data_IF_203428911653
#
_entry.id   IF_203428911653
#
_cell.length_a   1.000
_cell.length_b   1.000
_cell.length_c   1.000
_cell.angle_alpha   90.00
_cell.angle_beta   90.00
_cell.angle_gamma   90.00
#
_symmetry.space_group_name_H-M   'P 1'
#
loop_
_entity.id
_entity.type
_entity.pdbx_description
1 polymer ?
#
# COMPACT_ATOMS: atom_id res chain seq x y z
N UNK A 1 19.51 53.93 39.87
CA UNK A 1 20.67 53.54 39.82
C UNK A 1 20.11 52.05 39.30
N UNK A 2 20.19 51.25 38.46
CA UNK A 2 21.29 51.38 37.31
C UNK A 2 20.39 50.95 35.94
N UNK A 3 20.95 51.65 34.91
CA UNK A 3 20.68 51.42 33.36
C UNK A 3 21.62 50.22 32.49
N UNK A 4 21.39 49.43 31.53
CA UNK A 4 21.90 49.18 30.44
C UNK A 4 22.48 47.17 30.41
N UNK A 5 21.61 47.10 29.96
CA UNK A 5 22.48 45.88 28.61
C UNK A 5 21.48 45.77 27.38
N UNK A 6 21.99 46.31 26.18
CA UNK A 6 22.73 45.70 25.30
C UNK A 6 21.49 45.08 24.18
N UNK A 7 20.58 45.40 23.39
CA UNK A 7 21.11 45.59 21.61
C UNK A 7 21.57 44.31 20.80
N UNK A 8 20.76 43.84 19.97
CA UNK A 8 20.68 43.27 18.74
C UNK A 8 21.82 41.65 18.87
N UNK A 9 21.37 41.07 18.17
CA UNK A 9 21.46 40.74 16.86
C UNK A 9 19.95 39.58 16.22
N UNK A 10 19.41 39.80 14.98
CA UNK A 10 18.56 38.90 14.07
C UNK A 10 19.38 38.19 13.11
N UNK A 11 19.05 37.44 12.98
CA UNK A 11 18.88 36.37 11.87
C UNK A 11 20.02 35.11 12.06
N UNK A 12 19.23 34.07 11.97
CA UNK A 12 19.80 32.53 11.17
C UNK A 12 18.51 31.94 10.87
N UNK A 13 18.19 32.47 9.60
CA UNK A 13 17.96 31.19 8.98
C UNK A 13 16.77 29.52 8.67
N UNK A 14 15.37 30.33 8.65
CA UNK A 14 14.77 29.11 8.12
C UNK A 14 14.98 27.90 7.41
N UNK A 15 15.75 26.86 7.61
CA UNK A 15 15.54 25.68 6.58
C UNK A 15 14.80 24.25 7.25
N UNK A 16 13.88 23.81 6.39
CA UNK A 16 13.36 22.43 6.74
C UNK A 16 11.97 22.56 7.84
N UNK A 17 10.96 23.13 7.19
CA UNK A 17 9.72 22.73 6.38
C UNK A 17 9.79 21.67 5.55
N UNK A 18 9.82 20.19 6.30
CA UNK A 18 9.12 19.22 5.46
C UNK A 18 7.56 19.60 5.81
N UNK A 19 7.27 20.25 4.18
CA UNK A 19 5.88 20.17 4.11
C UNK A 19 5.64 18.26 3.46
N UNK A 20 5.02 17.41 4.51
CA UNK A 20 4.74 16.21 4.31
C UNK A 20 2.82 16.48 4.19
N UNK A 21 2.33 17.16 3.62
CA UNK A 21 1.13 16.77 3.64
C UNK A 21 0.54 17.00 2.14
N UNK A 22 -0.11 16.00 1.55
CA UNK A 22 -1.55 15.89 1.68
C UNK A 22 -2.44 14.96 0.91
N UNK A 23 -2.90 14.19 2.27
CA UNK A 23 -4.08 13.56 1.99
C UNK A 23 -5.49 14.10 1.44
N UNK A 24 -5.96 14.30 0.14
CA UNK A 24 -7.40 14.57 -0.21
C UNK A 24 -8.07 13.46 -1.42
N UNK A 25 -8.89 12.95 -0.36
CA UNK A 25 -10.08 12.78 -1.62
C UNK A 25 -11.30 13.73 -1.14
N UNK A 26 -11.23 14.56 -1.79
CA UNK A 26 -12.03 15.87 -1.75
C UNK A 26 -13.39 15.27 -2.90
N UNK A 27 -14.46 15.66 -2.44
CA UNK A 27 -15.62 15.54 -2.45
C UNK A 27 -15.75 16.16 -3.67
N UNK A 28 -15.56 14.99 -5.02
CA UNK A 28 -16.03 15.83 -6.26
C UNK A 28 -17.18 16.41 -6.57
N UNK A 29 -17.49 17.10 -7.22
CA UNK A 29 -18.35 18.16 -8.19
C UNK A 29 -19.04 17.16 -9.21
N UNK A 30 -20.08 18.13 -9.36
CA UNK A 30 -21.38 17.08 -10.11
C UNK A 30 -20.76 17.11 -11.42
N UNK A 31 -19.12 17.55 -12.23
CA UNK A 31 -18.65 17.50 -13.06
C UNK A 31 -17.34 16.44 -12.98
N UNK A 32 -17.32 15.59 -11.88
CA UNK A 32 -16.31 14.66 -11.58
C UNK A 32 -15.06 15.06 -11.37
N UNK A 33 -14.62 16.35 -10.44
CA UNK A 33 -13.26 17.06 -10.09
C UNK A 33 -13.53 17.56 -9.30
N UNK A 34 -12.16 18.14 -8.41
CA UNK A 34 -12.07 18.98 -7.26
C UNK A 34 -10.98 20.29 -7.52
N UNK A 35 -10.87 20.82 -6.92
CA UNK A 35 -10.07 22.06 -6.70
C UNK A 35 -8.92 21.42 -5.57
N UNK A 36 -7.63 21.49 -5.94
CA UNK A 36 -6.29 21.42 -5.41
C UNK A 36 -6.28 22.90 -4.34
N UNK A 37 -6.58 22.49 -3.07
CA UNK A 37 -6.82 23.80 -2.41
C UNK A 37 -5.34 24.81 -2.26
N UNK A 38 -4.08 23.96 -2.43
CA UNK A 38 -2.50 24.86 -2.25
C UNK A 38 -2.56 26.05 -3.75
N UNK A 39 -3.36 25.34 -4.68
CA UNK A 39 -3.08 26.37 -5.41
C UNK A 39 -3.73 26.50 -6.70
N UNK A 40 -5.53 26.28 -6.32
CA UNK A 40 -6.74 26.03 -7.28
C UNK A 40 -6.37 25.40 -8.61
N UNK A 41 -5.56 24.20 -8.82
CA UNK A 41 -5.60 23.46 -9.48
C UNK A 41 -6.62 22.46 -9.62
N UNK A 42 -7.51 22.46 -10.90
CA UNK A 42 -8.79 21.87 -10.93
C UNK A 42 -8.62 20.45 -11.50
N UNK A 43 -8.79 19.12 -10.96
CA UNK A 43 -8.26 18.03 -10.93
C UNK A 43 -9.59 17.28 -11.20
N UNK A 44 -10.06 16.90 -12.74
CA UNK A 44 -10.95 16.31 -13.41
C UNK A 44 -10.82 14.49 -13.23
N UNK A 45 -11.20 13.90 -12.19
CA UNK A 45 -11.00 12.33 -11.92
C UNK A 45 -11.59 11.93 -12.70
N UNK A 46 -13.08 11.78 -12.40
CA UNK A 46 -14.15 11.38 -13.09
C UNK A 46 -15.42 12.22 -13.81
N UNK A 47 -14.51 12.39 -15.31
CA UNK A 47 -15.63 13.10 -15.72
C UNK A 47 -16.90 12.95 -16.34
N UNK A 48 -18.15 13.26 -15.63
CA UNK A 48 -19.08 13.29 -16.09
C UNK A 48 -19.79 13.61 -17.27
N UNK A 49 -20.96 12.87 -17.73
CA UNK A 49 -21.98 12.92 -18.92
C UNK A 49 -22.10 15.06 -18.51
N UNK A 50 -22.31 15.59 -17.79
CA UNK A 50 -22.12 17.29 -17.74
C UNK A 50 -20.99 17.69 -18.19
N UNK A 51 -19.78 17.17 -17.58
CA UNK A 51 -18.27 17.68 -17.74
C UNK A 51 -17.99 17.61 -19.30
N UNK A 52 -18.53 16.15 -19.57
CA UNK A 52 -18.25 15.47 -21.23
C UNK A 52 -18.74 16.77 -22.13
N UNK A 53 -20.28 17.39 -21.63
CA UNK A 53 -20.33 18.82 -22.60
C UNK A 53 -19.52 19.68 -22.81
N UNK A 54 -18.48 19.33 -22.44
CA UNK A 54 -17.22 20.79 -23.26
C UNK A 54 -16.79 20.13 -23.48
N UNK A 55 -16.74 20.55 -24.84
CA UNK A 55 -15.41 20.53 -25.94
C UNK A 55 -13.85 20.85 -25.83
N UNK A 56 -14.04 21.51 -24.87
CA UNK A 56 -12.10 22.06 -24.63
C UNK A 56 -12.31 22.40 -23.03
N UNK A 57 -11.05 22.93 -22.47
CA UNK A 57 -10.66 23.34 -21.53
C UNK A 57 -11.57 24.75 -21.12
N UNK A 58 -11.40 25.56 -22.15
CA UNK A 58 -12.34 27.07 -22.06
C UNK A 58 -13.83 26.78 -21.69
N UNK A 59 -14.67 25.54 -22.56
CA UNK A 59 -15.90 25.27 -22.16
C UNK A 59 -16.00 24.65 -20.67
N UNK A 60 -15.22 23.95 -20.54
CA UNK A 60 -14.88 23.25 -19.28
C UNK A 60 -15.40 24.38 -17.90
N UNK A 61 -14.28 25.16 -17.92
CA UNK A 61 -14.00 26.39 -17.17
C UNK A 61 -15.73 26.68 -16.69
N UNK A 62 -16.15 27.21 -17.83
CA UNK A 62 -17.94 27.98 -17.55
C UNK A 62 -18.32 26.45 -16.88
N UNK A 63 -18.22 25.48 -17.18
CA UNK A 63 -18.99 24.40 -16.10
C UNK A 63 -18.81 24.65 -14.98
N UNK A 64 -17.10 24.46 -14.73
CA UNK A 64 -16.34 24.25 -13.16
C UNK A 64 -17.16 25.61 -12.10
N UNK A 65 -17.05 26.25 -13.23
CA UNK A 65 -17.44 28.66 -13.15
C UNK A 65 -19.25 28.06 -12.02
N UNK A 66 -20.12 27.17 -12.83
CA UNK A 66 -21.32 26.71 -12.68
C UNK A 66 -21.83 25.99 -11.64
N UNK A 67 -20.89 24.79 -11.54
CA UNK A 67 -21.23 23.50 -10.41
C UNK A 67 -20.07 23.18 -9.21
N UNK A 68 -19.38 24.18 -9.31
CA UNK A 68 -18.42 24.13 -7.80
C UNK A 68 -18.76 25.44 -7.28
N UNK A 69 -18.71 25.17 -5.92
CA UNK A 69 -19.05 26.32 -5.22
C UNK A 69 -17.92 26.48 -4.53
N UNK A 70 -16.78 26.33 -4.86
CA UNK A 70 -15.57 27.19 -4.28
C UNK A 70 -15.03 28.61 -4.94
N UNK A 71 -15.48 29.96 -4.63
CA UNK A 71 -15.59 30.93 -4.63
C UNK A 71 -14.59 31.13 -4.97
N UNK A 72 -13.82 30.67 -4.32
CA UNK A 72 -11.77 31.39 -3.99
C UNK A 72 -11.24 30.86 -5.16
N UNK A 73 -11.39 29.86 -5.82
CA UNK A 73 -10.60 29.24 -6.90
C UNK A 73 -11.62 29.74 -7.98
N UNK A 74 -12.86 29.47 -8.08
CA UNK A 74 -13.73 30.19 -9.48
C UNK A 74 -13.53 30.80 -9.71
N UNK A 75 -13.23 31.86 -9.25
CA UNK A 75 -12.90 33.59 -9.37
C UNK A 75 -12.06 33.79 -10.42
N UNK A 76 -11.09 32.51 -10.43
CA UNK A 76 -9.67 33.22 -10.91
C UNK A 76 -9.21 32.17 -11.68
N UNK A 77 -10.18 30.88 -12.20
CA UNK A 77 -10.20 29.97 -13.09
C UNK A 77 -9.84 30.21 -14.43
N UNK A 78 -9.00 30.26 -14.88
CA UNK A 78 -8.52 29.88 -16.36
C UNK A 78 -8.34 28.42 -16.66
N UNK A 79 -8.06 28.03 -18.62
CA UNK A 79 -8.38 27.08 -19.05
C UNK A 79 -6.49 26.26 -18.40
N UNK A 80 -5.46 26.71 -18.21
CA UNK A 80 -4.49 26.31 -17.79
C UNK A 80 -4.14 26.01 -16.25
N UNK A 81 -5.37 26.07 -15.47
CA UNK A 81 -5.69 25.37 -14.31
C UNK A 81 -6.47 24.35 -13.94
N UNK A 82 -6.31 23.94 -15.39
CA UNK A 82 -7.04 22.37 -15.26
C UNK A 82 -5.99 21.06 -15.54
N UNK A 83 -6.47 20.79 -14.90
CA UNK A 83 -5.66 19.16 -14.98
C UNK A 83 -6.79 17.73 -15.47
N UNK A 84 -7.11 17.34 -16.22
CA UNK A 84 -7.87 16.64 -16.96
C UNK A 84 -7.55 15.48 -16.87
N UNK A 85 -6.30 15.06 -16.22
CA UNK A 85 -5.83 13.48 -15.62
C UNK A 85 -5.71 12.18 -16.75
N UNK A 86 -5.56 12.67 -17.57
CA UNK A 86 -5.52 11.85 -18.93
C UNK A 86 -6.70 11.77 -20.05
N UNK A 87 -7.97 12.68 -19.38
CA UNK A 87 -9.14 12.33 -20.08
C UNK A 87 -9.34 13.64 -21.22
N UNK A 88 -10.27 13.02 -22.44
CA UNK A 88 -10.13 13.89 -23.68
C UNK A 88 -11.63 14.31 -23.36
N UNK A 89 -11.87 15.99 -23.78
CA UNK A 89 -13.13 16.57 -23.57
C UNK A 89 -13.76 16.59 -24.67
N UNK A 90 -15.41 16.33 -24.99
CA UNK A 90 -15.98 16.75 -25.92
C UNK A 90 -16.75 15.37 -26.21
N UNK A 91 -16.91 14.39 -25.53
CA UNK A 91 -17.51 12.97 -26.26
C UNK A 91 -19.05 12.83 -26.06
N UNK A 92 -19.73 13.63 -26.29
CA UNK A 92 -21.23 12.50 -26.54
C UNK A 92 -21.08 12.16 -27.98
N UNK A 93 -20.84 11.33 -28.39
CA UNK A 93 -21.77 10.08 -29.38
C UNK A 93 -22.44 9.04 -28.87
N UNK A 94 -24.08 9.56 -29.44
CA UNK A 94 -25.06 8.99 -28.56
C UNK A 94 -24.65 7.27 -29.47
N UNK A 95 -25.05 6.59 -28.70
CA UNK A 95 -25.76 5.27 -28.98
C UNK A 95 -25.05 4.37 -29.87
N UNK A 96 -23.88 3.89 -30.96
CA UNK A 96 -23.51 2.92 -30.87
C UNK A 96 -22.96 2.05 -29.71
N UNK A 97 -24.05 1.54 -28.85
CA UNK A 97 -23.64 0.39 -28.07
C UNK A 97 -22.61 -0.77 -28.63
N UNK A 98 -21.31 -0.43 -28.38
CA UNK A 98 -20.51 -1.63 -28.32
C UNK A 98 -20.16 -1.14 -26.58
N UNK A 99 -21.55 -2.17 -26.28
CA UNK A 99 -21.45 -2.93 -24.79
C UNK A 99 -20.48 -3.39 -24.05
N UNK A 100 -19.08 -3.77 -25.31
CA UNK A 100 -17.92 -3.96 -25.06
C UNK A 100 -17.19 -3.06 -23.98
N UNK A 101 -17.33 -1.68 -23.76
CA UNK A 101 -16.46 -1.11 -23.41
C UNK A 101 -16.38 -0.47 -22.03
N UNK A 102 -17.95 -0.73 -21.55
CA UNK A 102 -18.22 -0.16 -19.92
C UNK A 102 -18.06 -1.62 -19.45
N UNK A 103 -17.20 -1.80 -18.44
CA UNK A 103 -17.32 -2.77 -17.02
C UNK A 103 -18.83 -2.40 -16.11
N UNK A 104 -19.01 -3.69 -16.24
CA UNK A 104 -20.12 -3.97 -15.60
C UNK A 104 -20.01 -4.74 -14.17
N UNK A 105 -20.88 -4.43 -13.02
CA UNK A 105 -20.78 -5.21 -11.72
C UNK A 105 -21.16 -6.59 -11.64
N UNK A 106 -20.31 -7.99 -11.20
CA UNK A 106 -20.69 -9.03 -11.34
C UNK A 106 -20.73 -9.71 -12.74
N UNK A 107 -19.98 -9.13 -13.63
CA UNK A 107 -19.84 -9.75 -14.74
C UNK A 107 -18.03 -9.76 -14.57
N UNK A 108 -17.96 -11.17 -15.70
CA UNK A 108 -16.23 -11.77 -16.49
C UNK A 108 -15.93 -11.02 -17.63
N UNK A 109 -15.15 -10.56 -17.78
CA UNK A 109 -14.24 -10.16 -18.41
C UNK A 109 -12.90 -10.50 -19.01
N UNK A 110 -12.38 -10.75 -20.30
CA UNK A 110 -11.16 -11.41 -20.52
C UNK A 110 -10.23 -10.27 -20.59
N UNK A 111 -8.99 -10.63 -20.17
CA UNK A 111 -7.85 -9.65 -20.06
C UNK A 111 -6.81 -9.93 -20.18
N UNK A 112 -5.60 -9.33 -20.62
CA UNK A 112 -4.26 -9.53 -20.84
C UNK A 112 -3.49 -8.93 -19.49
N UNK A 113 -2.34 -9.19 -19.04
CA UNK A 113 -1.64 -8.97 -17.86
C UNK A 113 -0.63 -8.01 -18.76
N UNK A 114 -0.69 -6.36 -18.17
CA UNK A 114 0.26 -5.33 -18.54
C UNK A 114 1.53 -5.58 -17.64
N UNK A 115 1.24 -5.72 -15.92
CA UNK A 115 2.27 -5.26 -15.39
C UNK A 115 1.90 -5.98 -13.96
N UNK A 116 2.61 -6.88 -13.34
CA UNK A 116 2.67 -7.16 -12.18
C UNK A 116 3.27 -6.05 -10.81
N UNK A 117 2.57 -5.99 -10.09
CA UNK A 117 2.97 -4.49 -8.90
C UNK A 117 3.27 -5.50 -7.59
N UNK A 118 2.38 -6.41 -6.94
CA UNK A 118 2.36 -6.91 -5.85
C UNK A 118 1.94 -8.35 -5.85
N UNK A 119 1.44 -8.84 -4.65
CA UNK A 119 1.02 -10.07 -4.26
C UNK A 119 -0.46 -10.08 -5.10
N UNK A 120 -0.84 -9.00 -4.59
CA UNK A 120 -2.86 -8.99 -4.32
C UNK A 120 -2.90 -7.63 -5.74
N UNK A 121 -2.03 -7.11 -6.24
CA UNK A 121 -2.78 -5.75 -7.03
C UNK A 121 -1.62 -6.32 -8.42
N UNK A 122 -2.52 -5.95 -9.69
CA UNK A 122 -1.65 -6.25 -10.65
C UNK A 122 -2.49 -5.55 -11.84
N UNK A 123 -2.20 -4.56 -13.15
CA UNK A 123 -2.29 -4.16 -13.96
C UNK A 123 -2.85 -5.16 -15.56
N UNK A 124 -3.73 -5.18 -15.74
CA UNK A 124 -4.73 -5.59 -17.05
C UNK A 124 -5.12 -4.69 -17.72
N UNK A 125 -4.88 -5.40 -19.11
CA UNK A 125 -6.10 -4.30 -20.43
C UNK A 125 -7.06 -5.10 -20.52
N UNK A 126 -8.44 -4.63 -20.08
CA UNK A 126 -9.52 -5.17 -20.41
C UNK A 126 -10.50 -4.14 -21.06
N UNK A 127 -11.24 -5.17 -22.05
CA UNK A 127 -11.69 -4.01 -23.42
C UNK A 127 -11.05 -2.87 -24.34
N UNK A 128 -10.08 -3.48 -24.31
CA UNK A 128 -9.20 -2.28 -24.72
C UNK A 128 -8.87 -0.67 -23.63
N UNK A 129 -9.03 -1.44 -22.69
CA UNK A 129 -8.70 -0.04 -21.25
C UNK A 129 -7.37 -0.89 -20.33
N UNK A 130 -6.77 -0.31 -20.03
CA UNK A 130 -5.75 -0.59 -18.83
C UNK A 130 -6.46 -0.36 -17.42
N UNK A 131 -6.22 -1.00 -16.50
CA UNK A 131 -6.99 -0.80 -15.10
C UNK A 131 -5.93 -0.98 -14.10
N UNK A 132 -5.69 -0.77 -13.66
CA UNK A 132 -4.82 -1.15 -11.84
C UNK A 132 -6.00 -2.26 -11.37
N UNK A 133 -5.82 -3.39 -11.15
CA UNK A 133 -6.57 -3.49 -10.03
C UNK A 133 -6.18 -4.67 -9.26
N UNK A 134 -6.71 -4.15 -8.05
CA UNK A 134 -6.73 -4.94 -6.55
C UNK A 134 -8.20 -5.99 -6.47
N UNK A 135 -7.30 -7.43 -6.07
CA UNK A 135 -7.46 -8.54 -5.97
C UNK A 135 -8.85 -8.79 -5.02
N UNK A 136 -9.79 -8.91 -4.80
CA UNK A 136 -10.86 -9.10 -3.86
C UNK A 136 -10.09 -9.71 -2.56
N UNK A 137 -10.69 -9.39 -1.38
CA UNK A 137 -10.62 -10.54 -0.38
C UNK A 137 -9.85 -10.96 0.54
N UNK A 138 -8.40 -10.54 -0.25
CA UNK A 138 -6.87 -11.31 0.39
C UNK A 138 -6.20 -9.47 0.58
N UNK A 139 -5.56 -10.08 1.61
CA UNK A 139 -3.95 -9.08 1.24
C UNK A 139 -2.92 -9.76 1.34
N UNK A 140 -2.08 -9.53 1.07
CA UNK A 140 -0.95 -10.03 0.67
C UNK A 140 -0.04 -8.59 1.16
N UNK A 141 1.60 -9.50 1.74
CA UNK A 141 2.50 -8.74 2.67
C UNK A 141 3.57 -7.79 1.95
N UNK A 142 3.45 -6.67 1.86
CA UNK A 142 3.39 -5.23 0.99
C UNK A 142 5.33 -6.04 0.45
N UNK A 143 5.15 -5.58 -0.84
CA UNK A 143 6.62 -5.35 -1.47
C UNK A 143 7.16 -4.16 -2.55
N UNK A 144 6.43 -3.46 -2.07
CA UNK A 144 6.84 -2.07 -3.12
C UNK A 144 7.30 -0.77 -1.93
N UNK A 145 6.20 -0.43 -1.37
CA UNK A 145 6.44 0.80 -0.56
C UNK A 145 7.22 0.48 0.71
N UNK A 146 6.45 -0.31 1.36
CA UNK A 146 6.77 -1.41 2.57
C UNK A 146 7.59 -3.02 1.84
N UNK A 147 8.62 -3.34 2.40
CA UNK A 147 9.15 -4.41 1.96
C UNK A 147 9.08 -5.52 2.70
N UNK A 148 8.00 -6.10 3.02
CA UNK A 148 7.54 -6.78 4.26
C UNK A 148 8.20 -8.54 4.22
N UNK A 149 8.20 -9.39 5.08
CA UNK A 149 8.56 -10.74 5.01
C UNK A 149 7.85 -11.28 4.33
N UNK A 150 8.25 -12.25 3.20
CA UNK A 150 7.30 -12.95 2.16
C UNK A 150 6.38 -11.88 1.33
N UNK A 151 6.81 -10.45 1.45
CA UNK A 151 5.98 -9.66 0.27
C UNK A 151 6.54 -10.07 -1.10
N UNK A 152 7.62 -10.45 -1.54
CA UNK A 152 8.31 -10.28 -3.04
C UNK A 152 8.12 -12.11 -3.22
N UNK A 153 8.16 -12.82 -2.07
CA UNK A 153 7.40 -14.08 -2.83
C UNK A 153 6.39 -13.92 -2.97
N UNK A 154 4.98 -13.20 -2.25
CA UNK A 154 3.49 -13.38 -2.68
C UNK A 154 3.67 -12.44 -4.21
N UNK A 155 4.34 -11.70 -4.20
CA UNK A 155 4.62 -10.86 -5.96
C UNK A 155 5.02 -11.44 -6.92
N UNK A 156 6.62 -12.55 -6.47
CA UNK A 156 6.97 -13.26 -7.30
C UNK A 156 5.75 -14.68 -7.43
N UNK A 157 5.01 -15.25 -7.04
CA UNK A 157 3.94 -16.24 -6.74
C UNK A 157 3.05 -16.00 -7.45
N UNK A 158 2.11 -14.78 -7.21
CA UNK A 158 1.59 -13.96 -8.22
C UNK A 158 1.27 -13.92 -9.22
N UNK A 159 2.73 -13.06 -10.00
CA UNK A 159 3.09 -12.82 -11.41
C UNK A 159 3.49 -14.12 -12.12
N UNK A 160 3.91 -15.24 -11.20
CA UNK A 160 4.25 -16.35 -12.20
C UNK A 160 2.97 -17.09 -12.63
N UNK A 161 1.82 -16.93 -11.89
CA UNK A 161 0.38 -17.40 -11.87
C UNK A 161 0.11 -17.16 -13.31
N UNK A 162 0.10 -15.17 -13.07
CA UNK A 162 -0.63 -14.70 -13.99
C UNK A 162 -0.24 -14.43 -15.85
N UNK A 163 1.31 -15.25 -15.63
CA UNK A 163 2.11 -15.31 -16.55
C UNK A 163 1.67 -16.85 -17.43
N UNK A 164 0.67 -17.89 -16.69
CA UNK A 164 0.76 -18.96 -17.13
C UNK A 164 -0.63 -19.05 -18.03
N UNK A 165 -1.53 -17.83 -18.74
CA UNK A 165 -2.18 -17.34 -19.27
C UNK A 165 -3.77 -17.72 -19.31
N UNK A 166 -4.53 -17.82 -19.90
CA UNK A 166 -5.73 -17.46 -20.52
C UNK A 166 -6.45 -16.69 -18.87
N UNK A 167 -6.42 -15.23 -18.78
CA UNK A 167 -6.92 -14.38 -17.32
C UNK A 167 -8.67 -13.41 -18.10
N UNK A 168 -9.14 -14.23 -17.02
CA UNK A 168 -10.34 -13.54 -16.62
C UNK A 168 -10.57 -13.31 -15.07
N UNK A 169 -11.17 -11.34 -15.30
CA UNK A 169 -11.57 -10.75 -14.32
C UNK A 169 -12.90 -10.61 -13.71
N UNK A 170 -13.42 -10.82 -12.81
CA UNK A 170 -14.76 -11.16 -12.15
C UNK A 170 -15.35 -9.91 -11.32
N UNK A 171 -15.93 -8.83 -11.64
CA UNK A 171 -16.17 -8.03 -10.99
C UNK A 171 -17.08 -8.57 -9.93
N UNK A 172 -17.31 -7.92 -8.66
CA UNK A 172 -18.23 -8.59 -7.73
C UNK A 172 -18.50 -7.26 -6.37
N UNK A 173 -19.01 -7.40 -5.50
CA UNK A 173 -19.40 -6.33 -4.88
C UNK A 173 -20.35 -5.29 -5.13
N UNK A 174 -20.22 -4.26 -4.19
CA UNK A 174 -21.01 -2.93 -4.62
C UNK A 174 -20.54 -1.87 -5.42
N UNK A 175 -19.41 -2.13 -5.53
CA UNK A 175 -18.78 -0.98 -6.72
C UNK A 175 -17.98 -1.93 -7.12
N UNK A 176 -17.32 -1.23 -8.84
CA UNK A 176 -16.82 -1.71 -9.34
C UNK A 176 -14.78 -1.08 -9.06
N UNK A 177 -15.05 -0.11 -8.24
CA UNK A 177 -13.47 0.72 -7.60
C UNK A 177 -13.69 0.66 -6.27
N UNK A 178 -12.19 0.60 -5.97
CA UNK A 178 -12.03 1.16 -4.61
C UNK A 178 -11.82 2.57 -4.40
N UNK A 179 -12.00 3.19 -3.34
CA UNK A 179 -11.36 4.59 -3.20
C UNK A 179 -10.62 5.30 -3.90
N UNK A 180 -9.38 4.21 -3.90
CA UNK A 180 -7.97 4.59 -4.64
C UNK A 180 -8.27 4.32 -6.33
N UNK A 181 -9.43 4.21 -6.88
CA UNK A 181 -9.53 3.93 -8.49
C UNK A 181 -8.89 2.47 -8.72
N UNK A 182 -8.82 2.07 -7.97
CA UNK A 182 -8.48 0.65 -7.78
C UNK A 182 -9.87 -0.65 -9.18
N UNK A 183 -9.72 -1.29 -10.00
CA UNK A 183 -11.27 -2.14 -10.35
C UNK A 183 -10.76 -3.40 -8.91
N UNK A 184 -11.87 -3.66 -8.72
CA UNK A 184 -11.86 -4.47 -7.79
C UNK A 184 -12.53 -6.23 -8.68
N UNK A 185 -12.26 -6.97 -8.82
CA UNK A 185 -12.11 -8.42 -9.23
C UNK A 185 -11.64 -9.55 -8.18
N UNK A 186 -12.16 -10.46 -8.89
CA UNK A 186 -11.79 -11.82 -8.71
C UNK A 186 -10.76 -12.33 -9.56
N UNK A 187 -9.84 -12.96 -9.44
CA UNK A 187 -8.68 -13.15 -10.91
C UNK A 187 -8.91 -14.64 -11.18
N UNK A 188 -9.35 -14.89 -12.43
CA UNK A 188 -9.33 -16.01 -12.69
C UNK A 188 -7.72 -15.95 -13.75
N UNK A 189 -7.15 -17.54 -13.83
CA UNK A 189 -6.00 -18.23 -14.53
C UNK A 189 -7.09 -19.70 -15.39
N UNK A 190 -7.55 -19.28 -16.25
CA UNK A 190 -8.07 -20.76 -16.87
C UNK A 190 -9.09 -21.05 -16.00
N UNK A 191 -9.01 -22.19 -14.60
CA UNK A 191 -9.87 -22.44 -14.14
C UNK A 191 -9.68 -22.19 -12.61
N UNK A 192 -8.53 -22.06 -12.50
CA UNK A 192 -7.95 -21.63 -11.14
C UNK A 192 -8.42 -20.12 -10.45
N UNK A 193 -8.95 -19.88 -9.37
CA UNK A 193 -9.06 -18.59 -8.67
C UNK A 193 -7.41 -18.47 -7.91
N UNK A 194 -6.75 -17.57 -8.58
CA UNK A 194 -5.58 -16.80 -8.23
C UNK A 194 -5.58 -16.65 -6.59
N UNK A 195 -6.57 -15.65 -5.65
CA UNK A 195 -6.88 -15.75 -4.33
C UNK A 195 -6.54 -17.18 -3.86
N UNK A 196 -7.08 -18.13 -3.96
CA UNK A 196 -7.16 -19.49 -4.07
C UNK A 196 -5.55 -20.02 -3.75
N UNK A 197 -5.43 -19.93 -5.20
CA UNK A 197 -3.68 -20.22 -4.91
C UNK A 197 -2.76 -19.85 -4.26
N UNK A 198 -2.83 -18.17 -3.68
CA UNK A 198 -2.28 -17.93 -3.24
C UNK A 198 -2.47 -17.78 -1.63
N UNK A 199 -3.54 -18.32 -0.98
CA UNK A 199 -4.04 -18.30 0.20
C UNK A 199 -3.81 -19.99 0.28
N UNK A 200 -3.43 -20.57 -0.60
CA UNK A 200 -3.00 -21.94 -0.28
C UNK A 200 -1.51 -22.11 -0.03
N UNK A 201 -0.58 -21.28 -1.09
CA UNK A 201 0.50 -21.23 -0.95
C UNK A 201 1.03 -20.31 0.52
N UNK A 202 0.28 -20.12 1.43
CA UNK A 202 0.41 -19.46 2.45
C UNK A 202 1.11 -18.15 2.70
N UNK A 203 0.75 -17.29 1.59
CA UNK A 203 1.34 -16.28 1.29
C UNK A 203 0.20 -14.93 1.22
N UNK A 204 -1.04 -14.78 1.72
CA UNK A 204 -1.81 -14.23 2.31
C UNK A 204 -2.02 -13.80 3.29
N UNK A 205 -1.71 -12.61 4.07
CA UNK A 205 -1.57 -12.41 5.40
C UNK A 205 -2.79 -12.35 6.47
N UNK A 206 -3.79 -11.61 5.47
CA UNK A 206 -5.31 -10.89 6.26
C UNK A 206 -5.85 -10.72 5.36
N UNK A 207 -7.14 -10.71 5.26
CA UNK A 207 -8.22 -10.68 4.33
C UNK A 207 -9.26 -8.96 4.40
N UNK A 208 -8.83 -8.34 3.32
CA UNK A 208 -9.39 -7.21 3.04
C UNK A 208 -11.34 -7.33 2.11
N UNK A 209 -12.23 -6.46 3.80
CA UNK A 209 -13.22 -6.51 3.05
C UNK A 209 -14.37 -5.70 2.99
N UNK A 210 -14.51 -5.45 1.72
CA UNK A 210 -15.38 -4.22 1.28
C UNK A 210 -16.67 -5.03 1.28
N UNK A 211 -17.00 -6.25 1.40
CA UNK A 211 -18.98 -6.38 1.25
C UNK A 211 -18.71 -8.20 0.98
N UNK A 212 -19.93 -8.62 1.44
CA UNK A 212 -19.79 -10.04 0.87
C UNK A 212 -19.90 -10.45 -0.39
N UNK A 213 -18.52 -11.32 -0.74
CA UNK A 213 -17.70 -11.85 -2.17
C UNK A 213 -18.54 -13.09 -2.23
N UNK A 214 -18.71 -13.29 -3.95
CA UNK A 214 -18.98 -15.17 -3.78
C UNK A 214 -18.06 -15.99 -3.59
N UNK A 215 -16.88 -15.89 -3.50
CA UNK A 215 -15.56 -16.88 -2.81
C UNK A 215 -15.02 -16.65 -1.57
N UNK A 216 -15.38 -16.13 -0.85
CA UNK A 216 -14.56 -16.02 0.34
C UNK A 216 -14.24 -16.83 1.27
N UNK A 217 -15.17 -18.15 0.78
CA UNK A 217 -15.31 -19.86 1.89
C UNK A 217 -14.49 -20.28 1.13
N UNK A 218 -14.07 -20.65 -0.29
CA UNK A 218 -12.61 -20.93 -0.82
C UNK A 218 -11.25 -20.59 -0.12
N UNK A 219 -11.11 -19.19 -0.29
CA UNK A 219 -10.35 -18.44 0.52
C UNK A 219 -9.72 -18.70 1.40
N UNK A 220 -11.12 -18.66 2.76
CA UNK A 220 -10.78 -18.52 4.15
C UNK A 220 -10.38 -20.36 4.27
N UNK A 221 -11.06 -21.28 3.37
CA UNK A 221 -10.85 -22.56 3.63
C UNK A 221 -9.45 -22.83 2.83
N UNK A 222 -8.45 -22.55 2.35
CA UNK A 222 -7.22 -22.23 1.59
C UNK A 222 -6.29 -21.95 2.36
N UNK A 223 -6.18 -20.46 2.65
CA UNK A 223 -5.58 -19.76 4.40
C UNK A 223 -5.48 -20.96 5.35
N UNK A 224 -6.78 -21.56 5.30
CA UNK A 224 -6.73 -22.46 6.90
C UNK A 224 -5.99 -23.68 6.90
N UNK A 225 -6.26 -24.23 5.37
CA UNK A 225 -5.01 -25.84 4.99
C UNK A 225 -3.53 -24.46 5.17
N UNK A 226 -3.50 -23.81 4.44
CA UNK A 226 -2.15 -23.26 4.46
C UNK A 226 -1.41 -23.35 6.38
N UNK A 227 -2.31 -22.89 6.78
CA UNK A 227 -2.07 -22.52 8.29
C UNK A 227 -1.61 -23.87 8.88
N UNK A 228 -2.65 -24.99 8.62
CA UNK A 228 -2.29 -26.01 9.36
C UNK A 228 -0.97 -26.57 8.52
N UNK A 229 -0.51 -26.54 7.41
CA UNK A 229 0.21 -27.18 7.30
C UNK A 229 1.65 -26.55 7.12
N UNK A 230 1.58 -25.29 7.86
CA UNK A 230 2.51 -24.65 7.75
C UNK A 230 3.44 -24.30 6.87
N UNK A 231 2.67 -23.80 5.43
CA UNK A 231 2.91 -23.50 4.32
C UNK A 231 3.40 -21.54 3.75
N UNK A 232 4.34 -21.30 3.45
CA UNK A 232 4.88 -19.97 3.05
C UNK A 232 5.09 -19.12 4.53
N UNK A 233 4.35 -18.55 4.77
CA UNK A 233 3.94 -17.65 5.92
C UNK A 233 4.09 -18.61 7.31
N UNK A 234 3.50 -19.18 7.51
CA UNK A 234 3.33 -19.91 8.47
C UNK A 234 3.95 -21.39 8.53
N UNK A 235 5.15 -21.14 8.18
CA UNK A 235 5.96 -22.15 8.29
C UNK A 235 6.51 -22.02 9.54
N UNK A 236 7.05 -22.86 10.71
CA UNK A 236 8.07 -22.48 11.92
C UNK A 236 8.82 -21.89 12.52
N UNK A 237 9.79 -21.94 10.78
CA UNK A 237 11.16 -21.35 10.95
C UNK A 237 10.83 -19.93 10.20
N UNK A 238 9.53 -18.89 10.14
CA UNK A 238 9.03 -18.02 9.44
C UNK A 238 8.52 -17.22 10.66
N UNK A 239 8.43 -17.32 11.92
CA UNK A 239 8.12 -16.60 13.39
C UNK A 239 9.85 -16.47 13.58
N UNK A 240 10.93 -16.34 12.99
CA UNK A 240 12.37 -16.01 13.16
C UNK A 240 12.75 -15.03 12.45
N UNK A 241 12.38 -14.67 11.10
CA UNK A 241 12.91 -13.54 10.30
C UNK A 241 12.86 -12.35 10.97
N UNK A 242 13.78 -11.58 11.55
CA UNK A 242 14.13 -10.20 12.26
C UNK A 242 13.70 -9.48 10.86
N UNK A 243 13.69 -8.01 11.04
CA UNK A 243 13.31 -7.37 10.02
C UNK A 243 14.76 -7.05 9.65
N UNK A 244 15.14 -7.05 8.71
CA UNK A 244 16.18 -6.80 7.92
C UNK A 244 16.88 -5.68 8.07
N UNK A 245 16.16 -4.27 8.09
CA UNK A 245 16.68 -3.09 8.67
C UNK A 245 17.83 -2.45 9.13
N UNK A 246 18.02 -3.70 10.27
CA UNK A 246 18.98 -3.17 11.44
C UNK A 246 20.40 -3.87 11.23
N UNK A 247 20.99 -4.48 10.04
CA UNK A 247 22.18 -5.01 9.88
C UNK A 247 22.85 -4.40 8.01
N UNK A 248 23.15 -2.92 7.96
CA UNK A 248 24.18 -1.95 7.70
C UNK A 248 24.79 -0.84 8.49
N UNK A 249 25.39 -1.40 9.41
CA UNK A 249 25.92 -0.04 10.17
C UNK A 249 27.37 -0.97 10.82
N UNK A 250 27.51 -2.20 10.84
CA UNK A 250 28.61 -3.24 12.12
C UNK A 250 29.39 -4.12 10.98
N UNK A 251 29.85 -3.55 9.39
CA UNK A 251 30.47 -3.80 8.42
C UNK A 251 31.54 -3.12 8.20
N UNK A 252 32.22 -2.41 8.82
CA UNK A 252 33.10 -1.27 8.10
C UNK A 252 34.16 -0.54 9.50
N UNK A 253 34.58 -2.02 10.50
CA UNK A 253 35.22 -1.65 11.70
C UNK A 253 35.89 -2.96 11.41
N UNK A 254 36.21 -3.79 10.42
CA UNK A 254 37.80 -4.62 10.63
C UNK A 254 38.30 -5.26 9.07
N UNK A 255 38.60 -3.87 8.99
CA UNK A 255 40.05 -3.92 7.98
C UNK A 255 41.35 -2.79 8.26
N UNK A 256 41.79 -3.22 9.47
CA UNK A 256 43.30 -2.63 9.60
C UNK A 256 43.66 -3.24 11.15
N UNK A 257 43.76 -4.28 11.43
CA UNK A 257 45.59 -4.54 11.46
C UNK A 257 46.05 -5.72 10.97
N UNK A 258 46.57 -6.40 10.28
CA UNK A 258 47.28 -7.82 10.10
C UNK A 258 48.76 -7.36 10.36
N UNK A 259 49.28 -7.72 11.55
CA UNK A 259 50.79 -8.82 11.31
C UNK A 259 51.25 -8.48 12.64
N UNK A 260 52.39 -9.39 12.55
CA UNK A 260 52.99 -10.23 14.07
C UNK A 260 52.38 -11.34 15.19
N UNK A 261 52.75 -12.04 15.41
CA UNK A 261 53.96 -12.81 15.14
C UNK A 261 53.88 -14.25 16.15
N UNK A 262 54.62 -15.13 15.81
CA UNK A 262 55.00 -16.57 16.17
C UNK A 262 54.61 -16.99 17.86
N UNK A 263 53.96 -18.55 17.42
CA UNK A 263 53.47 -19.46 17.86
C UNK A 263 54.87 -20.00 19.48
N UNK A 264 54.58 -21.03 20.39
CA UNK A 264 53.41 -21.98 20.92
C UNK A 264 53.35 -22.45 22.35
N UNK A 265 52.16 -22.92 23.09
CA UNK A 265 51.92 -24.14 23.51
C UNK A 265 50.54 -24.48 24.30
N UNK A 266 49.91 -25.60 23.97
CA UNK A 266 49.49 -26.56 25.30
C UNK A 266 48.40 -26.22 26.21
N UNK A 267 47.69 -26.76 26.53
CA UNK A 267 46.20 -27.27 27.52
C UNK A 267 45.62 -26.69 28.33
N UNK A 268 44.84 -26.68 28.96
CA UNK A 268 43.79 -27.69 29.19
C UNK A 268 42.18 -27.90 29.15
N UNK A 269 41.88 -29.26 28.94
CA UNK A 269 40.29 -29.77 29.42
C UNK A 269 39.57 -28.87 30.11
N UNK A 270 38.35 -28.38 30.18
CA UNK A 270 37.37 -28.94 30.59
C UNK A 270 36.52 -28.08 31.06
N UNK A 271 35.08 -28.94 30.59
CA UNK A 271 33.51 -28.19 31.08
C UNK A 271 33.13 -27.24 32.31
N UNK A 272 32.22 -26.83 31.24
CA UNK A 272 30.35 -26.48 32.32
C UNK A 272 29.50 -26.18 31.85
N UNK A 273 28.59 -26.94 31.57
CA UNK A 273 27.32 -26.69 31.78
C UNK A 273 26.83 -25.19 32.33
N UNK A 274 25.38 -24.92 31.94
CA UNK A 274 24.82 -24.10 31.96
C UNK A 274 23.97 -24.36 33.62
N UNK A 275 23.37 -23.29 34.23
CA UNK A 275 22.62 -23.23 35.70
C UNK A 275 21.76 -22.26 35.81
N UNK A 276 20.47 -22.43 35.94
CA UNK A 276 19.91 -21.09 36.03
C UNK A 276 19.38 -20.98 37.63
N UNK A 277 19.53 -20.33 38.13
CA UNK A 277 19.11 -19.90 39.70
C UNK A 277 19.28 -18.54 40.11
N UNK A 278 20.06 -17.67 39.27
CA UNK A 278 19.95 -16.82 40.08
C UNK A 278 19.20 -15.73 39.83
N UNK A 279 17.79 -16.04 39.45
CA UNK A 279 17.08 -14.95 39.76
C UNK A 279 15.65 -15.14 40.85
N UNK A 280 15.80 -15.90 41.10
CA UNK A 280 14.80 -16.14 42.35
C UNK A 280 15.10 -15.30 44.17
N UNK A 281 16.12 -15.10 44.45
CA UNK A 281 17.01 -14.29 45.41
C UNK A 281 16.72 -12.65 45.19
N UNK A 282 16.65 -11.98 43.88
CA UNK A 282 16.07 -10.77 43.86
C UNK A 282 14.80 -10.24 43.87
N UNK A 283 13.88 -11.16 43.85
CA UNK A 283 12.47 -10.75 43.75
C UNK A 283 11.98 -10.42 45.11
N UNK A 284 12.86 -11.57 46.06
CA UNK A 284 12.34 -11.50 48.15
C UNK A 284 13.12 -10.31 48.44
N UNK A 285 13.78 -9.49 47.58
CA UNK A 285 14.42 -8.00 48.57
C UNK A 285 13.63 -7.29 47.74
N UNK A 286 12.70 -7.16 47.13
CA UNK A 286 12.04 -5.83 46.19
C UNK A 286 10.64 -5.80 47.12
N UNK A 287 10.26 -7.05 47.57
CA UNK A 287 8.70 -7.12 48.06
C UNK A 287 8.86 -6.48 49.38
N UNK A 288 9.98 -6.75 50.03
CA UNK A 288 9.67 -6.16 51.30
C UNK A 288 9.99 -4.85 51.57
N UNK A 289 10.91 -4.00 50.62
CA UNK A 289 11.15 -2.58 50.36
C UNK A 289 10.02 -1.99 50.28
N UNK A 290 9.17 -2.68 49.44
CA UNK A 290 7.96 -1.86 48.75
C UNK A 290 7.07 -2.06 50.23
N UNK A 291 6.64 -3.44 50.78
CA UNK A 291 6.00 -3.09 52.03
C UNK A 291 6.40 -2.38 52.99
N UNK A 292 7.50 -1.79 52.98
CA UNK A 292 8.17 -0.82 54.44
C UNK A 292 7.99 0.53 53.59
N UNK A 293 7.52 1.17 52.59
CA UNK A 293 7.13 2.01 51.95
C UNK A 293 5.86 2.55 51.99
N UNK A 294 4.92 1.35 52.18
CA UNK A 294 3.14 1.60 51.72
C UNK A 294 2.55 1.56 52.86
N UNK A 295 3.91 1.32 54.50
CA UNK A 295 3.22 1.25 55.88
C UNK A 295 3.39 2.48 56.30
N UNK A 296 3.93 3.70 55.47
CA UNK A 296 4.40 5.12 56.66
C UNK A 296 3.41 6.14 56.29
#
# INVERSE_FOLDING_TARGET
MRKLASLLVAALFTLFFSTSSFAHPGTLDELGGHFRNSDCMYLLHEPTALAMQAKNKAALVQLIKKYNNNAKCTRQLTADKIDLEGHSLGGISAAKSDSSATLQLGKKYAATLVKCIDGDTAKFMVNGREYTTRFLFIDTPESTIEVEPYGKEASQFTCSRLKQGNITLETDGSTLFDKYHRLLAWVWVGNKLLQEEVSKAGLVEDFYDYGDYKYEGRVRAAMAEAKRNGAGMYSRSSTQKPDSSRQQQTAKEKEDTAKQDNQPKQSDKQSNTKHPFLYLLIGLVLAIIIYAVVRK
#
